data_IF_498680691220
#
_entry.id   IF_498680691220
#
_cell.length_a   1.000
_cell.length_b   1.000
_cell.length_c   1.000
_cell.angle_alpha   90.00
_cell.angle_beta   90.00
_cell.angle_gamma   90.00
#
_symmetry.space_group_name_H-M   'P 1'
#
loop_
_entity.id
_entity.type
_entity.pdbx_description
1 polymer ?
#
# COMPACT_ATOMS: atom_id res chain seq x y z
N UNK A 1 28.23 -9.79 21.28
CA UNK A 1 28.60 -8.77 20.53
C UNK A 1 28.97 -9.24 19.01
N UNK A 2 29.14 -8.40 18.61
CA UNK A 2 29.42 -8.83 16.89
C UNK A 2 30.81 -7.96 17.06
N UNK A 3 31.93 -9.28 16.74
CA UNK A 3 33.22 -8.60 16.82
C UNK A 3 34.06 -7.14 16.03
N UNK A 4 34.09 -6.15 15.91
CA UNK A 4 34.51 -5.62 14.35
C UNK A 4 35.68 -5.87 13.81
N UNK A 5 36.44 -6.80 14.94
CA UNK A 5 38.06 -7.31 14.74
C UNK A 5 38.27 -8.03 13.63
N UNK A 6 36.89 -8.54 12.97
CA UNK A 6 36.28 -9.83 12.36
C UNK A 6 36.99 -9.14 11.00
N UNK A 7 37.81 -10.07 10.13
CA UNK A 7 38.01 -9.81 8.87
C UNK A 7 36.67 -9.75 7.58
N UNK A 8 36.31 -10.89 8.08
CA UNK A 8 34.63 -11.01 7.59
C UNK A 8 33.50 -10.34 7.72
N UNK A 9 33.85 -9.20 8.65
CA UNK A 9 32.88 -8.41 9.32
C UNK A 9 32.35 -7.61 8.62
N UNK A 10 32.92 -6.87 7.64
CA UNK A 10 32.10 -5.79 6.13
C UNK A 10 31.01 -6.85 5.25
N UNK A 11 32.64 -8.03 4.98
CA UNK A 11 32.03 -8.76 3.70
C UNK A 11 30.16 -9.42 4.46
N UNK A 12 30.41 -9.56 5.50
CA UNK A 12 28.56 -10.65 5.97
C UNK A 12 27.55 -9.26 6.54
N UNK A 13 28.05 -7.93 6.42
CA UNK A 13 27.30 -6.63 7.01
C UNK A 13 26.96 -6.45 5.40
N UNK A 14 27.21 -6.71 4.06
CA UNK A 14 27.41 -6.18 2.68
C UNK A 14 26.27 -7.08 2.27
N UNK A 15 26.52 -8.60 2.63
CA UNK A 15 25.51 -9.72 2.39
C UNK A 15 24.40 -9.64 2.91
N UNK A 16 24.20 -9.66 4.72
CA UNK A 16 23.02 -9.62 5.16
C UNK A 16 21.94 -8.57 5.06
N UNK A 17 22.70 -7.34 4.53
CA UNK A 17 21.52 -5.89 4.19
C UNK A 17 21.54 -6.42 2.96
N UNK A 18 22.24 -6.54 1.59
CA UNK A 18 22.01 -6.94 0.70
C UNK A 18 20.35 -7.78 0.38
N UNK A 19 20.50 -9.19 1.06
CA UNK A 19 19.65 -9.88 1.50
C UNK A 19 17.93 -9.27 2.23
N UNK A 20 18.34 -8.67 3.09
CA UNK A 20 17.48 -7.87 3.63
C UNK A 20 16.57 -6.78 2.61
N UNK A 21 17.71 -5.88 1.96
CA UNK A 21 16.91 -5.33 1.26
C UNK A 21 16.37 -6.18 -0.22
N UNK A 22 16.68 -6.88 -0.28
CA UNK A 22 15.97 -8.03 -1.83
C UNK A 22 14.58 -8.37 -1.05
N UNK A 23 14.45 -8.85 0.28
CA UNK A 23 12.92 -9.13 0.95
C UNK A 23 12.16 -8.19 1.23
N UNK A 24 12.51 -7.33 1.69
CA UNK A 24 11.94 -5.75 1.73
C UNK A 24 11.30 -5.47 0.22
N UNK A 25 11.95 -5.25 -0.54
CA UNK A 25 11.73 -5.00 -1.84
C UNK A 25 10.48 -6.27 -2.16
N UNK A 26 10.67 -6.99 -1.82
CA UNK A 26 9.88 -8.37 -2.96
C UNK A 26 8.60 -8.28 -2.19
N UNK A 27 8.71 -8.16 -0.46
CA UNK A 27 7.31 -7.96 0.32
C UNK A 27 6.37 -7.24 -0.06
N UNK A 28 6.81 -6.12 -0.30
CA UNK A 28 6.43 -4.82 -0.41
C UNK A 28 5.89 -4.57 -1.78
N UNK A 29 6.61 -4.72 -3.16
CA UNK A 29 6.26 -4.96 -4.28
C UNK A 29 5.08 -5.86 -4.59
N UNK A 30 4.76 -7.23 -4.22
CA UNK A 30 3.65 -8.32 -3.87
C UNK A 30 2.88 -7.73 -3.27
N UNK A 31 2.95 -7.28 -2.34
CA UNK A 31 1.75 -6.76 -1.40
C UNK A 31 1.09 -5.38 -2.14
N UNK A 32 2.08 -4.65 -2.76
CA UNK A 32 1.49 -3.31 -3.51
C UNK A 32 0.62 -3.58 -4.91
N UNK A 33 1.32 -4.73 -5.92
CA UNK A 33 0.02 -5.47 -6.66
C UNK A 33 -0.83 -5.37 -6.22
N UNK A 34 -1.07 -6.36 -5.11
CA UNK A 34 -2.45 -6.96 -4.43
C UNK A 34 -3.44 -5.43 -3.76
N UNK A 35 -2.81 -4.69 -3.24
CA UNK A 35 -2.93 -3.43 -3.06
C UNK A 35 -3.52 -2.40 -4.27
N UNK A 36 -2.94 -2.37 -4.71
CA UNK A 36 -3.09 -1.52 -6.13
C UNK A 36 -4.46 -2.00 -6.22
N UNK A 37 -4.61 -3.41 -6.85
CA UNK A 37 -5.72 -4.05 -8.00
C UNK A 37 -7.25 -4.39 -6.96
N UNK A 38 -7.36 -4.13 -5.73
CA UNK A 38 -8.14 -4.49 -4.90
C UNK A 38 -8.69 -2.81 -4.55
N UNK A 39 -7.58 -1.91 -4.01
CA UNK A 39 -7.78 -0.73 -3.43
C UNK A 39 -8.38 -0.09 -4.32
N UNK A 40 -7.97 0.20 -5.83
CA UNK A 40 -8.69 1.19 -6.73
C UNK A 40 -10.35 0.73 -7.06
N UNK A 41 -10.25 -1.00 -7.02
CA UNK A 41 -11.69 -1.69 -7.35
C UNK A 41 -12.87 -0.77 -6.02
N UNK A 42 -12.15 -1.57 -4.78
CA UNK A 42 -12.73 -0.70 -3.33
C UNK A 42 -13.04 0.72 -3.50
N UNK A 43 -12.22 1.64 -3.78
CA UNK A 43 -12.26 3.07 -3.98
C UNK A 43 -13.23 3.52 -4.76
N UNK A 44 -12.82 2.93 -6.03
CA UNK A 44 -13.79 3.77 -7.08
C UNK A 44 -15.41 2.90 -6.65
N UNK A 45 -15.25 1.98 -6.03
CA UNK A 45 -16.86 1.53 -6.04
C UNK A 45 -17.39 2.18 -4.51
N UNK A 46 -17.08 2.93 -3.66
CA UNK A 46 -17.16 3.56 -2.62
C UNK A 46 -17.74 5.03 -3.39
N UNK A 47 -17.08 5.99 -4.29
CA UNK A 47 -17.33 6.44 -4.76
C UNK A 47 -18.71 6.52 -5.92
N UNK A 48 -18.67 5.57 -7.13
CA UNK A 48 -19.67 4.95 -7.32
C UNK A 48 -21.08 4.70 -7.42
N UNK A 49 -21.03 3.95 -6.28
CA UNK A 49 -22.35 3.39 -5.41
C UNK A 49 -22.86 4.44 -4.04
N UNK A 50 -22.44 5.79 -4.12
CA UNK A 50 -22.53 6.32 -3.35
C UNK A 50 -24.18 7.45 -3.80
N UNK A 51 -24.99 7.97 -2.84
CA UNK A 51 -26.12 8.83 -3.16
C UNK A 51 -26.01 9.51 -4.60
N UNK A 52 -26.37 9.67 -5.58
CA UNK A 52 -26.31 10.42 -6.63
C UNK A 52 -24.90 9.89 -7.64
N UNK A 53 -24.21 9.44 -7.29
CA UNK A 53 -23.13 8.08 -7.81
C UNK A 53 -24.02 7.41 -9.35
N UNK A 54 -22.78 6.81 -10.11
CA UNK A 54 -22.72 6.68 -11.77
C UNK A 54 -23.62 5.14 -11.09
N UNK A 55 -23.17 4.50 -10.31
CA UNK A 55 -23.83 3.00 -9.75
C UNK A 55 -24.37 2.93 -8.56
N UNK A 56 -25.23 4.49 -8.00
CA UNK A 56 -26.28 4.65 -7.20
C UNK A 56 -27.40 3.41 -7.01
N UNK A 57 -27.48 2.94 -8.04
CA UNK A 57 -28.74 1.91 -8.52
C UNK A 57 -27.89 0.69 -9.16
N UNK A 58 -27.51 -0.06 -8.51
CA UNK A 58 -26.92 -1.56 -9.34
C UNK A 58 -27.86 -2.19 -9.40
N UNK A 59 -28.23 -2.69 -10.57
CA UNK A 59 -29.40 -3.43 -10.98
C UNK A 59 -31.07 -3.06 -10.67
N UNK A 60 -30.80 -1.73 -10.94
CA UNK A 60 -32.40 -0.91 -11.02
C UNK A 60 -32.55 -0.62 -9.26
N UNK A 61 -31.82 -1.26 -7.93
CA UNK A 61 -32.08 -0.97 -6.68
C UNK A 61 -31.22 0.32 -6.01
N UNK A 62 -31.74 1.20 -5.49
CA UNK A 62 -31.27 2.15 -4.39
C UNK A 62 -30.93 1.14 -3.13
N UNK A 63 -31.60 0.57 -2.60
CA UNK A 63 -31.12 -0.23 -1.22
C UNK A 63 -29.68 -0.88 -1.35
N UNK A 64 -30.14 -1.33 -2.52
CA UNK A 64 -28.52 -2.54 -2.64
C UNK A 64 -27.50 -1.57 -3.22
N UNK A 65 -27.07 -0.34 -3.79
CA UNK A 65 -25.98 0.57 -3.82
C UNK A 65 -25.87 1.36 -2.79
N UNK A 66 -26.85 1.73 -1.64
CA UNK A 66 -26.78 1.92 -0.33
C UNK A 66 -26.39 0.90 0.78
N UNK A 67 -26.52 0.01 0.37
CA UNK A 67 -25.84 -1.29 1.05
C UNK A 67 -24.31 -1.51 1.07
N UNK A 68 -24.18 -1.35 -0.10
CA UNK A 68 -22.65 -1.56 -0.50
C UNK A 68 -21.95 -0.86 -0.29
N UNK A 69 -22.15 0.97 -0.02
CA UNK A 69 -21.51 1.73 -0.27
C UNK A 69 -21.16 1.91 1.10
N UNK A 70 -22.47 1.28 2.26
CA UNK A 70 -22.22 0.67 3.75
C UNK A 70 -21.41 0.57 3.99
N UNK A 71 -21.56 -0.65 3.22
CA UNK A 71 -20.49 -1.68 4.06
C UNK A 71 -19.15 -2.06 3.48
N UNK A 72 -18.98 -1.17 2.51
CA UNK A 72 -17.69 -0.80 1.52
C UNK A 72 -16.99 0.47 2.86
N UNK A 73 -17.63 1.27 3.23
CA UNK A 73 -17.08 2.84 4.15
C UNK A 73 -17.10 1.91 5.14
N UNK A 74 -17.69 1.26 5.82
CA UNK A 74 -17.42 0.55 7.32
C UNK A 74 -16.24 -0.34 7.48
N UNK A 75 -16.59 -1.00 6.41
CA UNK A 75 -14.94 -2.25 6.03
C UNK A 75 -13.39 -1.25 6.25
N UNK A 76 -13.73 -0.63 5.05
CA UNK A 76 -12.31 0.60 5.01
C UNK A 76 -12.67 1.01 6.30
N UNK A 77 -13.32 1.74 7.28
CA UNK A 77 -13.03 2.80 7.87
C UNK A 77 -12.11 1.42 9.11
N UNK A 78 -12.45 0.90 9.55
CA UNK A 78 -12.52 -0.21 10.29
C UNK A 78 -11.06 -0.73 9.89
N UNK A 79 -10.76 -1.19 8.86
CA UNK A 79 -9.44 -1.59 8.61
C UNK A 79 -8.25 -0.27 9.08
N UNK A 80 -8.74 0.53 8.62
CA UNK A 80 -7.62 1.96 8.99
C UNK A 80 -7.22 1.97 10.15
N UNK A 81 -8.51 1.78 11.14
CA UNK A 81 -8.34 2.13 12.49
C UNK A 81 -7.56 1.37 13.39
N UNK A 82 -7.29 0.11 12.70
CA UNK A 82 -6.84 -0.78 13.04
C UNK A 82 -5.23 -0.56 13.49
N UNK A 83 -4.16 -0.45 14.56
CA UNK A 83 -2.91 -0.44 14.37
C UNK A 83 -1.86 -1.28 13.98
N UNK A 84 -1.21 -1.32 12.94
CA UNK A 84 -0.80 -2.15 11.79
C UNK A 84 -0.15 -3.44 12.62
N UNK A 85 0.53 -3.61 13.70
CA UNK A 85 1.39 -4.32 14.49
C UNK A 85 -0.25 -5.49 15.42
N UNK A 86 -0.99 -4.57 15.70
CA UNK A 86 -1.65 -5.57 16.04
C UNK A 86 -2.99 -6.42 15.05
N UNK A 87 -3.07 -5.95 13.85
CA UNK A 87 -3.74 -6.48 12.56
C UNK A 87 -2.77 -8.01 12.59
N UNK A 88 -1.43 -7.93 12.53
CA UNK A 88 -0.74 -8.43 11.77
C UNK A 88 -0.72 -9.62 12.89
N UNK A 89 -0.75 -9.61 14.05
CA UNK A 89 -1.27 -10.69 15.52
C UNK A 89 -2.16 -11.13 14.83
N UNK A 90 -3.05 -10.74 14.71
CA UNK A 90 -4.86 -11.01 14.43
C UNK A 90 -4.38 -11.86 13.35
N UNK A 91 -3.88 -11.09 11.94
CA UNK A 91 -3.98 -12.38 11.13
C UNK A 91 -2.86 -13.35 11.12
N UNK A 92 -2.35 -13.88 12.29
CA UNK A 92 -1.49 -15.01 12.35
C UNK A 92 -2.23 -16.16 11.56
N UNK A 93 -3.39 -16.60 12.22
CA UNK A 93 -3.96 -17.78 12.11
C UNK A 93 -4.48 -17.93 10.14
N UNK A 94 -4.78 -16.68 9.73
CA UNK A 94 -5.04 -16.48 7.97
C UNK A 94 -4.03 -16.73 7.33
N UNK A 95 -2.87 -16.14 7.67
CA UNK A 95 -1.43 -16.28 6.80
C UNK A 95 -0.90 -17.30 7.22
N UNK A 96 -1.33 -18.53 8.27
CA UNK A 96 -0.84 -19.73 8.41
C UNK A 96 -1.37 -20.50 6.98
N UNK A 97 -2.73 -20.15 7.34
CA UNK A 97 -3.20 -21.06 6.47
C UNK A 97 -3.37 -20.96 4.87
N UNK A 98 -2.90 -19.76 4.77
CA UNK A 98 -2.76 -19.33 2.94
C UNK A 98 -1.21 -19.09 2.55
N UNK A 99 -0.49 -19.26 3.32
CA UNK A 99 0.84 -19.11 3.35
C UNK A 99 1.88 -20.81 3.91
N UNK A 100 0.95 -20.99 4.72
CA UNK A 100 1.69 -22.20 5.37
C UNK A 100 2.57 -21.90 6.85
N UNK A 101 2.75 -20.82 6.24
CA UNK A 101 4.05 -20.52 7.47
C UNK A 101 3.44 -19.05 8.21
N UNK A 102 3.79 -18.26 9.09
CA UNK A 102 3.42 -16.65 9.30
C UNK A 102 4.31 -16.44 9.44
N UNK A 103 5.88 -16.77 9.09
CA UNK A 103 7.83 -16.40 9.49
C UNK A 103 7.84 -16.06 7.78
N UNK A 104 8.86 -15.11 7.51
CA UNK A 104 9.40 -14.95 6.37
C UNK A 104 9.00 -13.87 5.53
N UNK A 105 9.54 -13.57 3.92
CA UNK A 105 8.75 -12.53 3.62
C UNK A 105 8.14 -12.50 2.85
N UNK A 106 7.64 -13.86 2.28
CA UNK A 106 6.37 -14.46 2.12
C UNK A 106 4.91 -14.16 2.90
N UNK A 107 4.92 -14.34 3.79
CA UNK A 107 3.78 -14.87 5.01
C UNK A 107 3.82 -13.00 5.36
N UNK A 108 4.80 -12.21 5.23
CA UNK A 108 4.78 -10.59 5.52
C UNK A 108 4.20 -10.24 4.74
N UNK A 109 3.55 -10.58 3.25
CA UNK A 109 2.90 -10.23 2.27
C UNK A 109 1.54 -9.96 2.25
N UNK A 110 1.23 -10.98 3.40
CA UNK A 110 -0.84 -11.23 3.72
C UNK A 110 -0.93 -10.09 4.73
N UNK A 111 -0.34 -9.48 5.59
CA UNK A 111 -1.25 -8.61 6.36
C UNK A 111 -0.62 -7.22 6.07
N UNK A 112 0.73 -7.47 5.01
CA UNK A 112 0.77 -5.87 4.16
C UNK A 112 -0.26 -5.96 3.54
N UNK A 113 -0.53 -6.55 2.56
CA UNK A 113 -1.76 -6.28 1.66
C UNK A 113 -3.09 -5.77 2.22
N UNK A 114 -3.71 -6.56 3.29
CA UNK A 114 -4.75 -6.45 4.20
C UNK A 114 -4.85 -5.09 4.80
N UNK A 115 -3.51 -4.42 5.38
CA UNK A 115 -3.38 -2.87 5.69
C UNK A 115 -3.68 -2.57 4.56
N UNK A 116 -2.74 -2.71 3.21
CA UNK A 116 -2.77 -1.84 2.37
C UNK A 116 -3.88 -1.07 1.55
N UNK A 117 -4.45 -2.40 1.86
CA UNK A 117 -5.78 -2.05 0.42
C UNK A 117 -6.84 -1.10 1.40
N UNK A 118 -7.34 -1.24 2.49
CA UNK A 118 -8.42 0.38 3.42
C UNK A 118 -7.52 1.24 2.98
N UNK A 119 -6.41 1.75 3.59
CA UNK A 119 -5.23 2.46 3.43
C UNK A 119 -5.23 3.11 1.60
N UNK A 120 -5.13 2.46 0.82
CA UNK A 120 -4.68 2.74 -0.41
C UNK A 120 -6.05 3.42 -1.10
N UNK A 121 -7.56 2.30 -1.15
CA UNK A 121 -8.57 2.35 -1.03
C UNK A 121 -9.50 3.84 -0.76
N UNK A 122 -9.01 4.24 0.46
CA UNK A 122 -9.12 5.74 0.38
C UNK A 122 -8.79 6.67 0.05
N UNK A 123 -7.73 6.62 -0.52
CA UNK A 123 -7.08 7.34 -1.25
C UNK A 123 -7.20 7.71 -2.67
N UNK A 124 -7.69 6.39 -3.19
CA UNK A 124 -8.13 6.30 -4.20
C UNK A 124 -9.73 6.89 -4.10
N UNK A 125 -10.25 6.59 -3.46
CA UNK A 125 -11.85 7.75 -2.98
C UNK A 125 -11.81 9.32 -2.98
N UNK A 126 -10.51 9.63 -2.48
CA UNK A 126 -10.26 11.04 -2.44
C UNK A 126 -9.48 11.36 -3.95
N UNK A 127 -9.44 11.00 -4.76
CA UNK A 127 -8.37 11.55 -5.69
C UNK A 127 -9.67 11.18 -6.81
N UNK A 128 -11.14 10.30 -6.72
CA UNK A 128 -11.76 10.13 -7.68
C UNK A 128 -13.07 11.05 -7.18
N UNK A 129 -12.81 11.72 -6.10
CA UNK A 129 -13.51 12.82 -5.50
C UNK A 129 -13.16 13.92 -5.98
N UNK A 130 -12.28 14.22 -6.14
CA UNK A 130 -10.95 15.36 -6.56
C UNK A 130 -11.53 16.02 -8.12
N UNK A 131 -12.38 14.91 -8.55
CA UNK A 131 -12.69 15.72 -10.32
C UNK A 131 -13.87 16.28 -10.54
N UNK A 132 -13.82 17.24 -10.93
CA UNK A 132 -14.85 18.26 -11.12
C UNK A 132 -16.18 17.81 -11.86
N UNK A 133 -17.40 18.29 -11.17
CA UNK A 133 -18.41 17.76 -11.32
C UNK A 133 -19.09 18.07 -13.16
N UNK A 134 -18.05 19.49 -13.31
CA UNK A 134 -18.27 19.96 -15.01
C UNK A 134 -18.09 18.79 -15.77
N UNK A 135 -16.95 18.34 -15.67
CA UNK A 135 -16.01 17.36 -16.66
C UNK A 135 -17.25 15.63 -16.88
N UNK A 136 -18.01 15.39 -15.48
CA UNK A 136 -18.50 14.45 -15.38
C UNK A 136 -20.05 14.64 -16.26
N UNK A 137 -20.32 15.72 -16.16
CA UNK A 137 -21.99 16.62 -16.72
C UNK A 137 -21.99 16.69 -18.03
N UNK A 138 -19.98 17.06 -18.45
CA UNK A 138 -20.07 17.55 -19.90
C UNK A 138 -20.32 15.99 -20.80
N UNK A 139 -19.54 15.06 -20.38
CA UNK A 139 -19.66 13.58 -20.49
C UNK A 139 -21.09 13.44 -21.12
N UNK A 140 -21.48 13.28 -19.71
CA UNK A 140 -23.27 12.87 -20.01
C UNK A 140 -24.23 13.35 -21.18
N UNK A 141 -23.90 15.11 -21.15
CA UNK A 141 -24.33 15.57 -22.39
C UNK A 141 -24.36 15.36 -23.69
N UNK A 142 -22.61 14.51 -23.64
CA UNK A 142 -22.64 14.24 -24.99
C UNK A 142 -23.02 12.89 -25.35
N UNK A 143 -23.40 12.18 -24.33
CA UNK A 143 -24.36 10.93 -24.16
C UNK A 143 -23.43 9.78 -23.67
N UNK A 144 -22.39 10.01 -23.26
CA UNK A 144 -21.24 8.82 -22.89
C UNK A 144 -21.99 7.90 -22.05
N UNK A 145 -21.20 6.93 -22.29
CA UNK A 145 -21.76 5.25 -21.35
C UNK A 145 -21.42 5.17 -20.22
N UNK A 146 -21.74 4.85 -18.97
CA UNK A 146 -21.36 4.85 -17.48
C UNK A 146 -19.84 4.55 -17.66
N UNK A 147 -19.79 3.39 -18.59
CA UNK A 147 -18.26 2.55 -18.40
C UNK A 147 -17.31 3.66 -19.06
N UNK A 148 -17.80 4.39 -19.73
CA UNK A 148 -16.67 5.64 -20.19
C UNK A 148 -16.65 6.69 -19.53
N UNK A 149 -17.24 6.82 -18.53
CA UNK A 149 -17.50 8.06 -17.75
C UNK A 149 -16.17 7.85 -16.73
N UNK A 150 -16.80 6.41 -16.14
CA UNK A 150 -15.87 5.94 -15.08
C UNK A 150 -14.50 5.46 -15.51
N UNK A 151 -14.07 4.77 -16.91
CA UNK A 151 -12.79 4.71 -17.22
C UNK A 151 -11.65 5.77 -17.95
N UNK A 152 -12.83 6.48 -18.44
CA UNK A 152 -12.07 7.25 -19.67
C UNK A 152 -11.97 9.07 -18.83
N UNK A 153 -12.88 8.95 -18.40
CA UNK A 153 -13.26 10.34 -17.42
C UNK A 153 -12.34 10.49 -16.00
N UNK A 154 -13.33 9.88 -15.19
CA UNK A 154 -13.15 9.60 -13.95
C UNK A 154 -11.82 9.23 -13.55
N UNK A 155 -11.29 7.85 -14.02
CA UNK A 155 -9.94 7.23 -13.69
C UNK A 155 -8.55 7.96 -14.29
N UNK A 156 -9.19 8.81 -15.74
CA UNK A 156 -8.35 9.39 -16.47
C UNK A 156 -7.65 10.81 -15.69
N UNK A 157 -9.01 11.68 -15.25
CA UNK A 157 -8.21 12.81 -14.63
C UNK A 157 -8.37 12.47 -13.23
N UNK A 158 -8.10 11.50 -12.56
CA UNK A 158 -7.54 10.83 -11.47
C UNK A 158 -6.40 10.49 -11.35
N UNK A 159 -5.55 10.24 -12.50
CA UNK A 159 -4.53 9.64 -12.53
C UNK A 159 -3.28 10.69 -11.72
N UNK A 160 -3.23 11.82 -11.74
CA UNK A 160 -2.19 12.45 -11.34
C UNK A 160 -2.21 12.21 -9.34
N UNK A 161 -3.39 12.32 -8.98
CA UNK A 161 -3.80 11.83 -7.40
C UNK A 161 -3.86 10.70 -7.35
N UNK A 162 -3.87 9.64 -8.19
CA UNK A 162 -3.67 8.39 -7.75
C UNK A 162 -2.09 7.73 -7.82
N UNK A 163 -1.60 8.65 -8.70
CA UNK A 163 0.42 8.35 -8.68
C UNK A 163 0.57 8.57 -7.16
N UNK A 164 0.00 10.41 -6.76
CA UNK A 164 0.69 10.62 -5.47
C UNK A 164 0.09 9.68 -4.17
N UNK A 165 -1.28 9.04 -4.43
CA UNK A 165 -1.74 8.33 -3.41
C UNK A 165 -1.11 7.14 -3.40
N UNK A 166 -0.79 6.52 -4.11
CA UNK A 166 0.33 5.05 -4.69
C UNK A 166 1.53 5.11 -3.87
N UNK A 167 2.40 6.36 -4.14
CA UNK A 167 3.33 6.78 -3.58
C UNK A 167 3.46 6.85 -2.28
N UNK A 168 2.66 7.63 -1.58
CA UNK A 168 1.97 7.79 -0.52
C UNK A 168 1.92 6.15 0.55
N UNK A 169 1.02 5.01 -0.53
CA UNK A 169 1.23 3.56 0.01
C UNK A 169 2.58 3.28 0.43
N UNK A 170 3.32 3.32 -0.48
CA UNK A 170 4.48 2.53 -0.89
C UNK A 170 4.93 2.80 0.21
N UNK A 171 5.49 4.21 0.44
CA UNK A 171 6.06 4.53 1.69
C UNK A 171 5.63 4.06 2.75
N UNK A 172 4.31 3.65 3.05
CA UNK A 172 3.57 3.20 3.77
C UNK A 172 3.55 1.85 4.46
N UNK A 173 4.09 1.12 3.33
CA UNK A 173 4.08 -0.19 2.95
C UNK A 173 5.53 -0.86 3.55
N UNK A 174 6.42 -0.09 3.29
CA UNK A 174 7.93 -0.12 3.89
C UNK A 174 8.11 0.38 5.01
N UNK A 175 7.33 1.22 5.82
CA UNK A 175 7.21 1.32 7.50
C UNK A 175 6.89 -0.04 7.78
N UNK A 176 5.96 -0.56 7.29
CA UNK A 176 5.34 -1.84 7.87
C UNK A 176 6.16 -2.88 7.86
N UNK A 177 6.60 -2.83 6.80
CA UNK A 177 7.72 -3.85 6.28
C UNK A 177 8.44 -3.93 7.39
N UNK A 178 8.89 -2.93 7.78
CA UNK A 178 10.17 -2.63 9.08
C UNK A 178 9.50 -3.73 10.43
N UNK A 179 8.32 -3.31 10.83
CA UNK A 179 7.35 -3.63 12.13
C UNK A 179 7.40 -5.34 11.35
N UNK A 180 6.57 -5.80 10.15
CA UNK A 180 6.52 -7.39 10.08
C UNK A 180 8.19 -7.75 10.10
N UNK A 181 9.42 -7.16 9.91
CA UNK A 181 10.89 -7.72 9.99
C UNK A 181 11.04 -7.80 11.53
N UNK A 182 10.40 -7.35 12.44
CA UNK A 182 10.91 -6.92 14.23
C UNK A 182 10.46 -8.68 14.20
N UNK A 183 9.29 -9.19 13.72
CA UNK A 183 8.51 -10.12 14.18
C UNK A 183 9.01 -11.90 13.63
N UNK A 184 9.92 -11.48 13.06
CA UNK A 184 10.62 -12.67 12.08
C UNK A 184 9.77 -12.72 10.29
N UNK A 185 9.46 -11.53 9.95
CA UNK A 185 8.92 -11.23 8.62
C UNK A 185 10.24 -11.26 7.46
N UNK A 186 11.49 -10.94 8.10
CA UNK A 186 12.44 -10.57 7.23
C UNK A 186 12.83 -9.36 6.92
N UNK A 187 13.18 -8.87 5.84
CA UNK A 187 13.63 -7.42 5.09
C UNK A 187 14.78 -6.65 6.23
N UNK A 188 14.63 -5.57 5.99
CA UNK A 188 16.04 -4.39 6.85
C UNK A 188 15.22 -4.37 7.93
N UNK A 189 13.85 -4.57 8.54
CA UNK A 189 13.38 -4.55 9.45
C UNK A 189 13.83 -5.71 10.66
N UNK A 190 13.76 -6.66 10.22
CA UNK A 190 14.49 -7.85 10.53
C UNK A 190 16.03 -7.84 10.90
N UNK A 191 16.81 -7.32 10.31
CA UNK A 191 18.24 -6.91 9.98
C UNK A 191 18.54 -5.76 10.60
N UNK A 192 17.14 -4.97 10.99
CA UNK A 192 18.07 -3.76 12.30
C UNK A 192 17.60 -4.24 13.97
N UNK A 193 16.70 -5.21 13.53
CA UNK A 193 16.68 -5.72 15.01
C UNK A 193 16.99 -6.76 15.56
N UNK A 194 17.50 -8.11 14.35
CA UNK A 194 18.47 -9.10 15.16
C UNK A 194 19.98 -8.52 15.01
N UNK A 195 20.47 -7.65 14.20
CA UNK A 195 21.51 -7.17 14.06
C UNK A 195 22.41 -5.97 14.87
N UNK A 196 21.26 -4.71 14.72
CA UNK A 196 21.36 -3.40 15.33
C UNK A 196 20.96 -3.54 16.59
N UNK A 197 19.70 -3.97 17.09
CA UNK A 197 18.76 -3.98 18.38
C UNK A 197 19.61 -4.82 19.27
N UNK A 198 19.27 -6.44 18.89
CA UNK A 198 19.65 -7.31 19.74
C UNK A 198 21.21 -7.66 20.00
N UNK A 199 22.11 -7.63 18.86
CA UNK A 199 23.57 -7.87 18.89
C UNK A 199 24.10 -6.40 19.14
N UNK A 200 23.02 -5.43 19.41
CA UNK A 200 23.91 -4.18 19.73
C UNK A 200 24.94 -3.92 18.81
N UNK A 201 24.70 -3.95 17.80
CA UNK A 201 25.70 -3.14 16.61
C UNK A 201 24.97 -1.94 15.53
N UNK A 202 25.81 -0.70 16.11
CA UNK A 202 25.39 0.14 15.40
C UNK A 202 25.78 0.27 13.94
N UNK A 203 26.40 -0.08 13.94
CA UNK A 203 26.75 0.04 12.15
C UNK A 203 26.07 -1.01 11.05
N UNK A 204 25.25 -1.75 11.98
CA UNK A 204 23.92 -2.62 10.94
C UNK A 204 22.87 -1.86 11.09
N UNK A 205 22.38 -1.34 12.24
CA UNK A 205 21.47 -0.08 12.80
C UNK A 205 21.86 0.95 11.68
N UNK A 206 22.78 1.68 11.87
CA UNK A 206 23.22 2.84 11.01
C UNK A 206 22.53 2.70 9.26
N UNK A 207 23.51 1.08 8.86
CA UNK A 207 23.41 1.08 7.22
C UNK A 207 21.86 0.77 6.83
N UNK A 208 21.25 0.24 7.68
CA UNK A 208 19.63 0.02 7.45
C UNK A 208 18.75 1.23 7.46
N UNK A 209 19.07 2.00 8.49
CA UNK A 209 18.43 3.47 8.64
C UNK A 209 18.97 4.40 7.46
N UNK A 210 20.02 4.12 6.80
CA UNK A 210 20.16 5.09 5.54
C UNK A 210 19.62 4.17 4.49
N UNK A 211 19.50 3.22 4.42
CA UNK A 211 19.12 2.12 3.20
C UNK A 211 17.51 2.82 3.23
N UNK A 212 17.02 2.81 4.22
CA UNK A 212 15.39 2.31 4.25
C UNK A 212 15.04 4.12 3.98
N UNK A 213 15.97 5.17 4.18
CA UNK A 213 15.55 6.64 4.11
C UNK A 213 15.84 7.05 2.75
N UNK A 214 17.37 6.16 1.94
CA UNK A 214 17.27 6.27 0.28
C UNK A 214 16.36 5.45 -0.40
N UNK A 215 15.74 4.35 0.30
CA UNK A 215 14.87 3.24 -0.35
C UNK A 215 13.46 4.77 -0.76
N UNK A 216 13.22 5.18 0.24
CA UNK A 216 11.67 5.87 0.50
C UNK A 216 12.19 6.88 -0.24
N UNK A 217 13.03 7.40 0.06
CA UNK A 217 13.68 9.17 -0.65
C UNK A 217 13.35 8.70 -2.32
N UNK A 218 13.80 7.75 -2.58
CA UNK A 218 13.94 7.37 -4.14
C UNK A 218 12.40 7.17 -4.95
N UNK A 219 11.98 6.04 -3.84
CA UNK A 219 10.19 6.03 -4.58
C UNK A 219 9.73 7.36 -4.71
N UNK A 220 9.50 7.90 -3.44
CA UNK A 220 8.53 9.13 -3.38
C UNK A 220 9.17 10.09 -4.60
N UNK A 221 10.62 10.58 -4.75
CA UNK A 221 10.69 11.38 -5.92
C UNK A 221 10.44 10.83 -7.49
N UNK A 222 10.28 9.49 -7.74
CA UNK A 222 9.92 8.95 -8.54
C UNK A 222 8.26 8.90 -8.89
N UNK A 223 7.26 8.98 -7.85
CA UNK A 223 6.00 8.97 -7.52
C UNK A 223 6.12 10.35 -8.12
N UNK A 224 6.81 11.73 -7.62
CA UNK A 224 6.46 12.54 -7.19
C UNK A 224 6.57 13.12 -9.01
N UNK A 225 7.77 12.85 -9.70
CA UNK A 225 7.94 12.87 -11.15
C UNK A 225 6.63 12.38 -12.01
N UNK A 226 6.41 11.41 -11.62
CA UNK A 226 5.65 10.60 -12.44
C UNK A 226 3.96 11.69 -12.18
N UNK A 227 3.73 11.84 -11.38
CA UNK A 227 2.58 12.55 -11.19
C UNK A 227 2.48 14.19 -11.59
N UNK A 228 3.79 14.78 -11.94
CA UNK A 228 3.69 15.90 -12.35
C UNK A 228 4.05 15.95 -13.85
N UNK A 229 4.12 15.05 -14.74
CA UNK A 229 4.22 14.37 -16.20
C UNK A 229 2.95 14.57 -16.88
N UNK A 230 1.96 13.43 -15.46
CA UNK A 230 0.72 12.71 -15.93
C UNK A 230 -0.54 14.48 -15.73
N UNK A 231 0.05 15.30 -14.92
CA UNK A 231 -0.51 16.12 -14.56
C UNK A 231 -0.70 17.36 -15.89
N UNK A 232 -2.05 17.63 -16.47
CA UNK A 232 -2.12 18.15 -17.62
C UNK A 232 -2.32 19.93 -16.91
N UNK A 233 -1.66 20.32 -16.02
CA UNK A 233 -2.24 21.55 -15.04
C UNK A 233 -0.42 22.59 -15.44
#
# INVERSE_FOLDING_TARGET
MINRDDPDFWANLVDVVAQGTWQTLYMVFVALLFTVVIGIATGVLLVTTEEGGLYAKPFGSRALGKATNRVLDVVVNIGRSIPFIILMFLLIPFTRFVVGSFIGPTAAIVPLTIAGIPFFARLVEIAVREVPRGIIDAAVSLGATKRTILFKVLLAEAIPALTLGLSTTVVGLIGYSAMVGAVGGGGLGDVAYRYGYQRYSLEYMLVVVVLLVLLVQILQSVGNYVARRTSHR
#
